data_IF_558408377924
#
_entry.id   IF_558408377924
#
_cell.length_a   1.000
_cell.length_b   1.000
_cell.length_c   1.000
_cell.angle_alpha   90.00
_cell.angle_beta   90.00
_cell.angle_gamma   90.00
#
_symmetry.space_group_name_H-M   'P 1'
#
loop_
_entity.id
_entity.type
_entity.pdbx_description
1 polymer ?
#
# COMPACT_ATOMS: atom_id res chain seq x y z
N UNK A 1 69.27 -8.39 53.09
CA UNK A 1 68.89 -7.00 52.74
C UNK A 1 68.76 -5.61 53.78
N UNK A 2 69.92 -4.94 54.02
CA UNK A 2 69.57 -3.82 54.76
C UNK A 2 69.29 -2.63 53.43
N UNK A 3 69.36 -1.22 53.77
CA UNK A 3 68.78 -0.49 53.31
C UNK A 3 68.71 0.56 52.47
N UNK A 4 67.61 1.36 52.10
CA UNK A 4 67.71 2.77 51.61
C UNK A 4 67.33 2.80 49.80
N UNK A 5 67.48 3.58 48.83
CA UNK A 5 66.57 4.80 48.92
C UNK A 5 66.02 5.58 47.62
N UNK A 6 65.10 6.31 47.62
CA UNK A 6 65.12 6.97 46.20
C UNK A 6 65.92 7.05 45.30
N UNK A 7 64.94 7.08 44.00
CA UNK A 7 66.03 7.89 42.80
C UNK A 7 64.55 8.13 42.04
N UNK A 8 64.32 9.39 41.70
CA UNK A 8 63.97 9.89 39.87
C UNK A 8 64.83 10.55 39.31
N UNK A 9 64.84 9.91 38.06
CA UNK A 9 65.44 10.26 36.75
C UNK A 9 64.60 9.98 35.75
N UNK A 10 64.88 11.18 34.62
CA UNK A 10 64.12 11.44 33.07
C UNK A 10 64.89 10.80 32.34
N UNK A 11 65.12 10.13 31.09
CA UNK A 11 65.01 10.59 30.06
C UNK A 11 64.60 9.67 29.11
N UNK A 12 63.19 10.67 28.11
CA UNK A 12 64.50 11.20 26.86
C UNK A 12 63.34 10.21 25.69
N UNK A 13 62.32 10.60 25.37
CA UNK A 13 61.87 10.02 23.78
C UNK A 13 60.56 10.54 23.47
N UNK A 14 60.62 11.48 22.58
CA UNK A 14 59.26 12.50 21.82
C UNK A 14 58.73 11.37 20.78
N UNK A 15 57.71 10.86 20.81
CA UNK A 15 56.94 11.36 19.51
C UNK A 15 55.49 12.18 19.73
N UNK A 16 55.38 13.30 18.87
CA UNK A 16 54.26 14.23 18.67
C UNK A 16 52.72 13.74 19.28
N UNK A 17 52.06 13.71 20.42
CA UNK A 17 50.74 13.15 20.20
C UNK A 17 50.15 13.69 19.49
N UNK A 18 49.68 13.17 18.09
CA UNK A 18 48.50 14.27 17.02
C UNK A 18 47.20 14.27 18.14
N UNK A 19 46.79 15.32 18.33
CA UNK A 19 45.80 15.90 18.48
C UNK A 19 45.28 16.35 17.35
N UNK A 20 44.30 15.45 16.61
CA UNK A 20 43.40 15.44 15.65
C UNK A 20 42.18 16.38 16.21
N UNK A 21 42.45 17.48 16.28
CA UNK A 21 40.96 18.52 16.65
C UNK A 21 40.03 18.34 15.43
N UNK A 22 39.15 17.09 15.36
CA UNK A 22 38.04 17.07 14.00
C UNK A 22 37.08 18.59 14.54
N UNK A 23 37.33 19.32 13.52
CA UNK A 23 35.98 19.79 13.38
C UNK A 23 35.34 20.04 12.82
N UNK A 24 33.75 19.18 13.48
CA UNK A 24 33.19 18.40 12.63
C UNK A 24 32.52 19.57 12.38
N UNK A 25 32.87 20.08 10.99
CA UNK A 25 31.69 20.93 10.05
C UNK A 25 30.39 20.08 10.18
N UNK A 26 29.36 20.74 11.00
CA UNK A 26 27.99 19.77 10.59
C UNK A 26 27.52 20.91 9.44
N UNK A 27 27.26 20.05 8.07
CA UNK A 27 27.03 20.64 7.24
C UNK A 27 25.47 20.39 7.07
N UNK A 28 24.74 21.05 7.55
CA UNK A 28 23.07 20.93 7.66
C UNK A 28 22.89 21.23 6.46
N UNK A 29 22.75 19.79 5.61
CA UNK A 29 22.04 19.84 3.91
C UNK A 29 20.71 19.75 4.69
N UNK A 30 20.11 21.49 4.81
CA UNK A 30 18.13 21.24 4.97
C UNK A 30 17.77 21.09 3.23
N UNK A 31 17.60 19.68 3.74
CA UNK A 31 17.15 18.96 2.15
C UNK A 31 15.38 19.51 2.43
N UNK A 32 15.07 20.36 1.98
CA UNK A 32 14.03 21.21 2.11
C UNK A 32 13.38 20.21 0.77
N UNK A 33 13.34 18.58 1.25
CA UNK A 33 12.62 17.82 0.36
C UNK A 33 10.71 18.30 0.50
N UNK A 34 10.34 18.40 -0.85
CA UNK A 34 8.72 18.69 -0.18
C UNK A 34 8.34 17.00 0.31
N UNK A 35 8.37 17.09 1.19
CA UNK A 35 7.55 15.42 1.85
C UNK A 35 6.60 15.48 1.62
N UNK A 36 6.16 15.12 0.60
CA UNK A 36 4.83 14.22 0.23
C UNK A 36 4.18 13.93 1.49
N UNK A 37 2.98 14.00 2.13
CA UNK A 37 2.77 13.16 3.29
C UNK A 37 2.40 11.82 2.52
N UNK A 38 3.01 10.85 3.51
CA UNK A 38 2.84 9.53 3.22
C UNK A 38 1.18 9.42 2.85
N UNK A 39 0.59 8.41 2.05
CA UNK A 39 -0.31 8.10 1.80
C UNK A 39 -1.24 7.68 2.90
N UNK A 40 -2.48 7.44 3.36
CA UNK A 40 -2.70 7.56 3.80
C UNK A 40 -2.89 5.64 3.63
N UNK A 41 -2.94 4.38 5.22
CA UNK A 41 -3.35 3.59 5.58
C UNK A 41 -4.70 2.91 4.76
N UNK A 42 -4.33 1.63 4.19
CA UNK A 42 -5.27 1.40 3.13
C UNK A 42 -6.54 0.81 3.99
N UNK A 43 -7.96 1.02 3.82
CA UNK A 43 -9.12 0.27 4.72
C UNK A 43 -10.01 -0.80 4.02
N UNK A 44 -8.88 -1.09 2.33
CA UNK A 44 -10.36 -1.28 1.22
C UNK A 44 -8.99 -2.30 0.90
N UNK A 45 -10.24 -3.33 0.87
CA UNK A 45 -9.17 -4.43 -0.28
C UNK A 45 -10.29 -4.76 -1.71
N UNK A 46 -9.62 -4.16 -2.55
CA UNK A 46 -10.95 -4.50 -4.04
C UNK A 46 -9.79 -5.80 -4.85
N UNK A 47 -10.58 -6.66 -5.10
CA UNK A 47 -10.20 -7.99 -5.81
C UNK A 47 -10.54 -7.77 -7.27
N UNK A 48 -9.69 -8.32 -8.27
CA UNK A 48 -10.57 -8.25 -9.18
C UNK A 48 -10.34 -9.71 -9.94
N UNK A 49 -11.31 -10.07 -10.69
CA UNK A 49 -11.18 -11.47 -11.24
C UNK A 49 -11.90 -11.01 -12.26
N UNK A 50 -12.02 -12.57 -13.36
CA UNK A 50 -12.27 -12.02 -14.52
C UNK A 50 -13.47 -13.25 -14.61
N UNK A 51 -14.79 -12.18 -15.30
CA UNK A 51 -16.00 -13.23 -15.44
C UNK A 51 -15.50 -14.18 -16.99
N UNK A 52 -17.03 -15.02 -17.44
CA UNK A 52 -16.56 -16.07 -18.21
C UNK A 52 -16.57 -14.97 -19.76
N UNK A 53 -17.37 -13.75 -19.68
CA UNK A 53 -17.13 -13.13 -20.90
C UNK A 53 -15.58 -12.05 -20.68
N UNK A 54 -14.94 -12.50 -19.87
CA UNK A 54 -13.73 -11.57 -20.30
C UNK A 54 -12.96 -10.05 -19.59
N UNK A 55 -14.59 -9.68 -18.79
CA UNK A 55 -14.86 -9.08 -18.00
C UNK A 55 -14.21 -9.12 -16.51
N UNK A 56 -13.90 -7.21 -15.81
CA UNK A 56 -13.18 -7.48 -14.74
C UNK A 56 -14.59 -7.54 -13.84
N UNK A 57 -14.80 -8.43 -13.05
CA UNK A 57 -15.74 -8.47 -11.65
C UNK A 57 -15.25 -8.20 -10.88
N UNK A 58 -15.29 -6.97 -9.49
CA UNK A 58 -14.87 -6.66 -8.52
C UNK A 58 -15.54 -7.16 -7.49
N UNK A 59 -14.78 -7.30 -6.08
CA UNK A 59 -14.95 -7.81 -4.77
C UNK A 59 -14.58 -6.55 -3.73
N UNK A 60 -15.40 -6.26 -2.56
CA UNK A 60 -14.66 -5.01 -2.35
C UNK A 60 -14.82 -5.55 -0.50
N UNK A 61 -13.88 -5.37 0.10
CA UNK A 61 -13.83 -6.06 1.28
C UNK A 61 -13.10 -4.58 2.21
N UNK A 62 -13.25 -4.80 3.57
CA UNK A 62 -12.70 -3.65 4.52
C UNK A 62 -11.71 -4.46 5.30
N UNK A 63 -10.59 -3.49 5.06
CA UNK A 63 -9.18 -4.20 5.71
C UNK A 63 -9.00 -3.47 7.33
N UNK A 64 -8.29 -3.80 8.24
CA UNK A 64 -7.53 -2.63 8.93
C UNK A 64 -6.33 -2.39 8.61
N UNK A 65 -5.25 -3.09 8.21
CA UNK A 65 -3.96 -3.00 7.70
C UNK A 65 -3.62 -3.17 6.06
N UNK A 66 -2.56 -2.87 5.63
CA UNK A 66 -1.75 -3.23 4.69
C UNK A 66 -1.61 -4.91 4.96
N UNK A 67 -0.95 -5.25 5.67
CA UNK A 67 -0.64 -6.33 6.23
C UNK A 67 -1.57 -7.52 5.63
N UNK A 68 -2.84 -7.34 6.21
CA UNK A 68 -3.66 -7.82 6.45
C UNK A 68 -4.78 -8.15 4.74
N UNK A 69 -4.60 -7.17 4.12
CA UNK A 69 -4.80 -6.86 2.95
C UNK A 69 -4.21 -7.43 1.62
N UNK A 70 -3.00 -7.51 2.06
CA UNK A 70 -1.80 -8.21 1.47
C UNK A 70 -2.16 -10.06 1.32
N UNK A 71 -2.02 -10.05 2.73
CA UNK A 71 -2.49 -11.50 3.04
C UNK A 71 -3.90 -12.18 2.43
N UNK A 72 -5.06 -11.71 2.54
CA UNK A 72 -6.05 -11.61 2.07
C UNK A 72 -5.68 -11.60 0.52
N UNK A 73 -5.14 -11.07 -0.11
CA UNK A 73 -5.06 -11.24 -2.13
C UNK A 73 -4.45 -12.25 -2.01
N UNK A 74 -3.16 -12.37 -1.73
CA UNK A 74 -2.20 -13.52 -1.59
C UNK A 74 -2.99 -15.06 -1.25
N UNK A 75 -3.58 -15.24 -0.49
CA UNK A 75 -4.59 -16.26 0.24
C UNK A 75 -5.53 -16.72 -1.08
N UNK A 76 -6.44 -15.59 -1.87
CA UNK A 76 -7.41 -15.30 -2.99
C UNK A 76 -6.66 -16.17 -4.35
N UNK A 77 -5.19 -15.33 -4.77
CA UNK A 77 -4.37 -16.20 -5.78
C UNK A 77 -4.35 -17.29 -5.93
N UNK A 78 -4.21 -18.09 -4.29
CA UNK A 78 -3.85 -19.27 -4.33
C UNK A 78 -5.24 -20.24 -4.59
N UNK A 79 -6.35 -19.85 -3.94
CA UNK A 79 -7.85 -20.35 -4.41
C UNK A 79 -8.22 -20.44 -5.06
N UNK A 80 -8.12 -19.10 -5.79
CA UNK A 80 -9.12 -19.12 -6.98
C UNK A 80 -9.11 -19.76 -8.10
N UNK A 81 -7.71 -20.20 -8.43
CA UNK A 81 -7.68 -21.05 -10.00
C UNK A 81 -8.03 -22.65 -9.32
N UNK A 82 -8.23 -22.74 -7.90
CA UNK A 82 -8.94 -24.18 -7.86
C UNK A 82 -10.42 -24.40 -7.91
N UNK A 83 -10.90 -22.91 -8.01
CA UNK A 83 -12.22 -22.80 -8.56
C UNK A 83 -12.72 -22.47 -10.06
N UNK A 84 -11.48 -22.65 -10.84
CA UNK A 84 -11.75 -21.98 -12.01
C UNK A 84 -11.90 -20.37 -11.96
N UNK A 85 -11.70 -19.31 -11.21
CA UNK A 85 -11.70 -18.22 -11.16
C UNK A 85 -10.10 -17.40 -11.13
N UNK A 86 -10.33 -16.70 -12.14
CA UNK A 86 -9.31 -16.13 -12.89
C UNK A 86 -8.82 -14.82 -12.64
N UNK A 87 -7.99 -14.88 -11.27
CA UNK A 87 -7.36 -13.38 -10.87
C UNK A 87 -6.62 -12.36 -11.65
N UNK A 88 -7.44 -11.42 -11.70
CA UNK A 88 -6.36 -10.19 -12.58
C UNK A 88 -5.88 -9.76 -11.48
N UNK A 89 -6.22 -8.83 -10.51
CA UNK A 89 -5.02 -7.90 -9.82
C UNK A 89 -6.06 -7.79 -8.36
N UNK A 90 -5.51 -6.68 -7.47
CA UNK A 90 -5.91 -5.94 -6.22
C UNK A 90 -5.47 -4.67 -5.63
N UNK A 91 -6.21 -3.92 -5.52
CA UNK A 91 -5.88 -2.79 -4.84
C UNK A 91 -5.64 -2.84 -3.32
N UNK A 92 -4.85 -2.50 -2.51
CA UNK A 92 -4.81 -1.81 -1.32
C UNK A 92 -4.81 -0.71 -1.45
N UNK A 93 -6.02 -0.20 -0.92
CA UNK A 93 -6.81 0.73 -0.94
C UNK A 93 -7.02 1.98 0.16
N UNK A 94 -6.95 2.85 0.08
CA UNK A 94 -7.94 3.98 1.15
C UNK A 94 -8.89 4.63 0.38
N UNK A 95 -10.08 4.93 1.09
CA UNK A 95 -11.18 5.15 0.95
C UNK A 95 -12.35 5.60 1.60
N UNK A 96 -13.47 6.84 1.62
CA UNK A 96 -14.24 6.91 2.32
C UNK A 96 -15.96 6.32 1.77
N UNK A 97 -15.43 5.64 0.56
CA UNK A 97 -16.65 5.55 0.02
C UNK A 97 -17.29 4.18 0.49
N UNK A 98 -18.50 3.95 0.65
CA UNK A 98 -19.31 3.05 1.39
C UNK A 98 -20.00 2.00 0.40
N UNK A 99 -18.65 0.61 0.58
CA UNK A 99 -19.76 -0.79 -0.17
C UNK A 99 -21.03 -1.55 0.72
N UNK A 100 -21.69 -1.69 0.42
CA UNK A 100 -22.47 -2.53 0.53
C UNK A 100 -22.20 -4.59 0.94
N UNK A 101 -22.53 -5.06 2.06
CA UNK A 101 -21.82 -6.28 2.31
C UNK A 101 -22.12 -7.45 0.90
N UNK A 102 -21.71 -8.18 0.93
CA UNK A 102 -20.82 -9.50 0.04
C UNK A 102 -22.14 -10.28 0.22
N UNK A 103 -23.36 -10.61 -0.79
CA UNK A 103 -24.20 -11.39 -0.67
C UNK A 103 -23.71 -12.92 -1.33
N UNK A 104 -23.50 -13.94 0.18
CA UNK A 104 -22.94 -15.03 0.26
C UNK A 104 -23.90 -16.40 -0.28
N UNK A 105 -24.32 -15.96 -1.63
CA UNK A 105 -25.35 -16.81 -2.12
C UNK A 105 -24.40 -17.36 -3.50
N UNK A 106 -24.60 -19.13 -3.66
CA UNK A 106 -23.63 -19.63 -4.40
C UNK A 106 -23.22 -19.25 -6.21
N UNK A 107 -25.07 -18.94 -5.99
CA UNK A 107 -24.81 -17.73 -7.54
C UNK A 107 -25.07 -16.29 -6.77
N UNK A 108 -25.07 -15.29 -7.73
CA UNK A 108 -25.33 -14.31 -7.04
C UNK A 108 -26.52 -13.72 -7.67
N UNK A 109 -27.56 -14.13 -6.81
CA UNK A 109 -28.72 -13.83 -7.32
C UNK A 109 -28.85 -12.31 -6.68
N UNK A 110 -28.90 -11.15 -7.69
CA UNK A 110 -29.00 -9.80 -7.75
C UNK A 110 -29.10 -8.74 -8.95
N UNK A 111 -28.75 -7.72 -8.67
CA UNK A 111 -28.59 -6.82 -9.47
C UNK A 111 -27.59 -6.79 -10.06
N UNK A 112 -26.36 -6.85 -10.89
CA UNK A 112 -24.79 -6.18 -11.24
C UNK A 112 -24.81 -4.77 -11.56
N UNK A 113 -23.96 -4.42 -11.59
CA UNK A 113 -23.45 -2.92 -11.22
C UNK A 113 -22.37 -2.68 -11.71
N UNK A 114 -22.35 -2.02 -12.93
CA UNK A 114 -21.18 -1.64 -13.32
C UNK A 114 -20.57 0.08 -13.42
N UNK A 115 -19.16 -0.32 -12.71
CA UNK A 115 -18.45 0.82 -11.55
C UNK A 115 -17.18 1.35 -12.72
N UNK A 116 -17.06 2.52 -13.05
CA UNK A 116 -15.80 3.12 -13.36
C UNK A 116 -15.06 3.62 -11.93
N UNK A 117 -13.53 2.99 -11.51
CA UNK A 117 -13.36 2.84 -10.44
C UNK A 117 -11.89 3.87 -10.77
N UNK A 118 -11.82 5.42 -9.65
CA UNK A 118 -11.12 6.65 -10.28
C UNK A 118 -9.91 6.36 -9.33
N UNK A 119 -8.91 5.41 -9.15
CA UNK A 119 -7.50 5.71 -8.17
C UNK A 119 -6.47 6.87 -8.39
N UNK A 120 -6.06 7.40 -7.45
CA UNK A 120 -5.00 8.43 -7.16
C UNK A 120 -4.14 8.02 -6.37
N UNK A 121 -2.62 8.53 -5.99
CA UNK A 121 -1.77 7.83 -5.59
C UNK A 121 -1.35 6.82 -6.46
N UNK A 122 -0.87 6.14 -7.69
CA UNK A 122 -0.80 5.03 -8.33
C UNK A 122 -1.81 3.80 -7.78
N UNK A 123 -2.92 3.64 -7.46
CA UNK A 123 -3.68 2.87 -6.61
C UNK A 123 -4.08 3.12 -5.31
N UNK A 124 -3.72 3.83 -4.61
CA UNK A 124 -3.72 4.13 -2.80
C UNK A 124 -4.38 4.42 -2.64
N UNK A 125 -5.42 5.37 -3.39
CA UNK A 125 -6.69 6.10 -3.16
C UNK A 125 -7.88 6.05 -3.90
N UNK A 126 -8.60 5.25 -3.67
CA UNK A 126 -10.12 5.22 -4.78
C UNK A 126 -10.63 6.49 -4.36
N UNK A 127 -10.61 7.70 -5.40
CA UNK A 127 -11.12 9.04 -5.26
C UNK A 127 -12.54 9.28 -5.40
N UNK A 128 -13.22 8.39 -6.04
CA UNK A 128 -14.55 8.35 -6.78
C UNK A 128 -14.68 7.25 -7.47
N UNK A 129 -16.09 6.65 -7.47
CA UNK A 129 -16.95 5.87 -7.93
C UNK A 129 -17.97 6.50 -9.36
N UNK A 130 -18.32 5.74 -10.08
CA UNK A 130 -19.13 6.16 -10.93
C UNK A 130 -19.62 5.40 -11.83
N UNK A 131 -20.98 5.28 -11.54
CA UNK A 131 -22.04 4.26 -11.72
C UNK A 131 -21.85 4.44 -13.88
N UNK A 132 -22.43 2.84 -14.25
CA UNK A 132 -22.36 3.35 -15.59
C UNK A 132 -23.48 2.01 -16.31
N UNK A 133 -24.08 2.33 -17.12
CA UNK A 133 -25.22 1.36 -17.99
C UNK A 133 -24.82 -0.60 -18.40
N UNK A 134 -23.12 0.14 -18.71
CA UNK A 134 -22.67 -0.97 -19.23
C UNK A 134 -21.09 -1.21 -19.56
N UNK A 135 -20.48 -1.62 -19.59
CA UNK A 135 -19.00 -1.82 -19.53
C UNK A 135 -18.83 -1.29 -20.48
N UNK A 136 -18.97 -1.34 -21.59
CA UNK A 136 -18.87 -0.73 -22.70
C UNK A 136 -18.94 1.21 -22.53
N UNK A 137 -19.57 1.52 -21.88
CA UNK A 137 -19.99 2.62 -21.59
C UNK A 137 -19.11 3.09 -20.92
N UNK A 138 -18.50 2.05 -20.00
CA UNK A 138 -17.48 2.56 -18.29
C UNK A 138 -16.23 2.68 -19.46
N UNK A 139 -16.30 1.61 -20.27
CA UNK A 139 -14.94 1.83 -21.07
C UNK A 139 -14.29 3.00 -21.76
N UNK A 140 -15.66 3.52 -22.26
CA UNK A 140 -15.61 4.48 -23.30
C UNK A 140 -14.72 5.95 -22.77
N UNK A 141 -15.35 6.26 -21.46
CA UNK A 141 -14.48 7.09 -20.96
C UNK A 141 -13.67 7.52 -20.45
N UNK A 142 -12.88 6.43 -20.65
CA UNK A 142 -11.51 6.42 -20.38
C UNK A 142 -10.65 6.77 -18.93
N UNK A 143 -9.70 6.48 -19.22
CA UNK A 143 -9.01 6.80 -17.68
C UNK A 143 -9.69 6.42 -15.90
N UNK A 144 -10.43 5.06 -16.27
CA UNK A 144 -10.87 4.81 -14.78
C UNK A 144 -10.85 2.97 -14.80
N UNK A 145 -11.13 2.57 -14.11
CA UNK A 145 -11.09 1.08 -14.19
C UNK A 145 -12.51 0.81 -13.95
N UNK A 146 -13.02 -0.18 -15.02
CA UNK A 146 -14.31 -0.31 -15.73
C UNK A 146 -14.55 -1.72 -15.20
N UNK A 147 -15.49 -2.25 -14.32
CA UNK A 147 -15.75 -3.10 -13.52
C UNK A 147 -16.88 -3.67 -13.24
N UNK A 148 -17.79 -4.77 -13.17
CA UNK A 148 -18.73 -5.73 -12.57
C UNK A 148 -18.69 -5.50 -11.35
N UNK A 149 -19.47 -5.47 -10.54
CA UNK A 149 -19.63 -5.66 -8.82
C UNK A 149 -21.33 -5.81 -9.30
N UNK A 150 -21.66 -6.82 -7.77
CA UNK A 150 -22.69 -7.90 -7.37
C UNK A 150 -22.64 -6.73 -5.77
N UNK A 151 -22.24 -6.28 -5.40
CA UNK A 151 -22.14 -5.10 -4.33
C UNK A 151 -22.74 -3.90 -4.78
N UNK A 152 -23.50 -3.32 -4.27
CA UNK A 152 -24.06 -2.30 -4.74
C UNK A 152 -22.96 -0.85 -3.50
N UNK A 153 -22.46 0.09 -4.16
CA UNK A 153 -21.88 1.28 -4.20
C UNK A 153 -22.87 2.32 -3.77
N UNK A 154 -22.93 2.80 -2.23
CA UNK A 154 -23.10 3.81 -1.67
C UNK A 154 -22.38 4.82 -1.83
N UNK A 155 -22.50 6.37 -1.99
CA UNK A 155 -21.65 7.08 -1.94
C UNK A 155 -21.66 7.34 -0.41
N UNK A 156 -20.31 7.82 0.10
CA UNK A 156 -20.24 8.03 1.73
C UNK A 156 -21.23 9.31 1.59
N UNK A 157 -21.71 10.07 2.64
CA UNK A 157 -22.20 10.96 3.06
C UNK A 157 -20.77 12.04 3.38
#
# INVERSE_FOLDING_TARGET
>A
MGPYSGSKSYSGGEIMGLKVFFSVLAVSVAISGCAKSPPPAPNHLIMLTETADGQADASFMEVDTLEECESRASAAKKVFPMAKIKYIRHYCTHTNIKFEPFLHNPEPEGPSYVFGLNFVKDGKVLSKVSNFKSMTDCENKGKQVCVISYQNIVPGE
#
